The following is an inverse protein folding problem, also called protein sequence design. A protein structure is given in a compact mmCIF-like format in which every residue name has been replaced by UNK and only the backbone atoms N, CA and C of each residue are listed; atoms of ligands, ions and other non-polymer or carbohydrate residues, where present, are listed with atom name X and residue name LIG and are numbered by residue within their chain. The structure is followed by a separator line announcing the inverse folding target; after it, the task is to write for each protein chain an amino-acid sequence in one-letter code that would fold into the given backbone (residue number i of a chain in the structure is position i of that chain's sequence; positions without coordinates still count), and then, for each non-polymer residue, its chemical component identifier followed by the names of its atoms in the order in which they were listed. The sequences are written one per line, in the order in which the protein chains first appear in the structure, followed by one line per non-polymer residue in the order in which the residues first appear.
data_IF_763443835484
#
_entry.id   IF_763443835484
#
_cell.length_a   1.000
_cell.length_b   1.000
_cell.length_c   1.000
_cell.angle_alpha   90.00
_cell.angle_beta   90.00
_cell.angle_gamma   90.00
#
_symmetry.space_group_name_H-M   'P 1'
#
loop_
_entity.id
_entity.type
_entity.pdbx_description
1 polymer ?
#
# COMPACT_ATOMS: atom_id res chain seq x y z
N UNK A 1 -10.00 15.98 22.12
CA UNK A 1 -9.18 16.00 20.94
C UNK A 1 -7.72 15.28 21.32
N UNK A 2 -7.25 15.15 22.64
CA UNK A 2 -5.86 14.65 22.74
C UNK A 2 -6.39 12.19 22.25
N UNK A 3 -7.73 12.34 22.77
CA UNK A 3 -8.26 11.03 22.24
C UNK A 3 -8.19 10.99 20.40
N UNK A 4 -8.61 11.74 20.31
CA UNK A 4 -8.51 11.50 18.76
C UNK A 4 -7.40 11.30 17.76
N UNK A 5 -6.36 11.95 18.59
CA UNK A 5 -4.89 12.26 17.89
C UNK A 5 -4.67 10.71 18.21
N UNK A 6 -4.36 10.41 19.54
CA UNK A 6 -4.26 8.74 19.93
C UNK A 6 -5.11 7.77 19.06
N UNK A 7 -5.69 7.67 18.62
CA UNK A 7 -6.56 6.91 17.38
C UNK A 7 -6.08 7.04 16.13
N UNK A 8 -5.36 8.32 15.69
CA UNK A 8 -5.20 8.73 14.43
C UNK A 8 -3.64 8.02 14.36
N UNK A 9 -3.11 7.75 15.51
CA UNK A 9 -1.66 7.18 15.79
C UNK A 9 -1.31 5.72 15.86
N UNK A 10 -2.96 5.14 16.07
CA UNK A 10 -3.07 3.69 16.40
C UNK A 10 -2.31 2.69 15.18
N UNK A 11 -1.90 1.70 15.20
CA UNK A 11 -1.66 0.73 14.14
C UNK A 11 -2.53 0.39 13.46
N UNK A 12 -2.62 0.30 12.23
CA UNK A 12 -3.36 -0.35 11.31
C UNK A 12 -4.32 -1.54 11.61
N UNK A 13 -5.94 -1.21 12.02
CA UNK A 13 -6.50 -2.29 12.80
C UNK A 13 -6.79 -3.24 11.82
N UNK A 14 -6.14 -4.69 11.30
CA UNK A 14 -5.54 -5.40 10.41
C UNK A 14 -7.58 -6.02 10.40
N UNK A 15 -7.53 -6.77 11.64
CA UNK A 15 -9.06 -7.00 11.69
C UNK A 15 -9.94 -6.47 11.11
N UNK A 16 -10.30 -5.12 11.44
CA UNK A 16 -11.51 -4.18 11.18
C UNK A 16 -11.22 -4.35 9.43
N UNK A 17 -10.06 -4.39 8.32
CA UNK A 17 -9.79 -4.19 7.10
C UNK A 17 -10.32 -5.85 6.78
N UNK A 18 -9.67 -7.14 7.71
CA UNK A 18 -10.96 -8.09 7.58
C UNK A 18 -11.87 -8.48 6.89
N UNK A 19 -12.92 -7.66 8.62
CA UNK A 19 -14.50 -7.78 7.89
C UNK A 19 -14.80 -7.11 7.37
N UNK A 20 -14.44 -5.74 6.81
CA UNK A 20 -15.13 -5.34 6.36
C UNK A 20 -14.41 -4.72 4.68
N UNK A 21 -14.63 -4.02 3.70
CA UNK A 21 -14.27 -3.16 2.83
C UNK A 21 -13.30 -1.44 3.30
N UNK A 22 -12.34 -1.56 2.49
CA UNK A 22 -11.66 -0.55 3.18
C UNK A 22 -12.86 1.01 2.75
N UNK A 23 -12.93 1.98 3.50
CA UNK A 23 -13.89 3.17 3.18
C UNK A 23 -13.31 3.59 2.08
N UNK A 24 -14.34 3.86 1.22
CA UNK A 24 -14.45 4.70 -0.08
C UNK A 24 -13.05 5.89 -0.07
N UNK A 25 -12.79 6.46 1.48
CA UNK A 25 -12.15 7.64 1.69
C UNK A 25 -11.26 7.46 2.50
N UNK A 26 -10.11 6.21 2.72
CA UNK A 26 -9.28 5.63 3.32
C UNK A 26 -8.27 5.72 2.46
N UNK A 27 -8.26 6.97 1.82
CA UNK A 27 -6.82 7.33 0.95
C UNK A 27 -5.78 7.14 1.60
N UNK A 28 -5.47 7.53 2.79
CA UNK A 28 -4.42 7.59 3.58
C UNK A 28 -3.94 6.42 3.69
N UNK A 29 -4.67 5.49 4.46
CA UNK A 29 -4.52 4.43 5.12
C UNK A 29 -4.16 3.37 3.58
N UNK A 30 -4.84 3.52 2.82
CA UNK A 30 -4.40 2.94 1.51
C UNK A 30 -3.07 2.51 1.20
N UNK A 31 -2.56 4.17 1.33
CA UNK A 31 -0.92 4.88 1.15
C UNK A 31 -0.33 3.95 2.06
N UNK A 32 -0.66 4.11 3.24
CA UNK A 32 0.35 3.10 4.54
C UNK A 32 0.14 1.92 4.07
N UNK A 33 -0.44 1.29 3.64
CA UNK A 33 -0.47 0.21 3.38
C UNK A 33 0.31 -0.49 2.13
N UNK A 34 0.32 0.42 1.21
CA UNK A 34 1.06 0.26 0.07
C UNK A 34 2.67 0.25 0.64
N UNK A 35 2.86 1.28 0.70
CA UNK A 35 4.33 1.79 1.30
C UNK A 35 4.82 0.84 2.47
N UNK A 36 4.05 0.15 3.37
CA UNK A 36 4.46 -0.73 4.33
C UNK A 36 5.12 -2.15 3.33
N UNK A 37 4.13 -2.34 2.37
CA UNK A 37 4.38 -3.70 1.77
C UNK A 37 5.89 -3.62 1.20
N UNK A 38 6.13 -2.10 0.40
CA UNK A 38 7.12 -1.80 -0.04
C UNK A 38 8.72 -1.68 1.11
N UNK A 39 8.28 -1.54 2.62
CA UNK A 39 9.41 -1.29 3.40
C UNK A 39 9.51 -2.27 4.33
N UNK A 40 8.42 -3.51 4.28
CA UNK A 40 8.94 -4.12 5.18
C UNK A 40 8.80 -5.79 4.71
N UNK A 41 9.57 -6.74 4.34
CA UNK A 41 9.55 -7.90 4.00
C UNK A 41 8.46 -8.61 4.21
N UNK A 42 8.03 -8.66 4.91
CA UNK A 42 7.02 -9.53 5.58
C UNK A 42 5.26 -9.24 5.68
N UNK A 43 5.51 -7.81 5.01
CA UNK A 43 3.80 -7.09 4.93
C UNK A 43 3.27 -7.69 4.21
N UNK A 44 3.55 -8.10 2.71
CA UNK A 44 2.99 -8.70 1.40
C UNK A 44 1.84 -9.99 2.52
N UNK A 45 2.52 -10.56 2.84
CA UNK A 45 2.29 -12.14 3.87
C UNK A 45 0.98 -12.18 4.30
N UNK A 46 1.02 -10.91 5.17
CA UNK A 46 0.11 -10.50 5.95
C UNK A 46 -1.16 -9.93 5.42
N UNK A 47 -0.97 -9.33 4.09
CA UNK A 47 -1.63 -8.41 3.53
C UNK A 47 -2.35 -9.08 2.77
N UNK A 48 -1.81 -9.78 2.21
CA UNK A 48 -2.48 -11.26 0.80
C UNK A 48 -3.91 -11.82 1.30
N UNK A 49 -3.50 -11.76 2.62
CA UNK A 49 -4.53 -12.90 3.17
C UNK A 49 -5.69 -12.39 3.48
N UNK A 50 -5.68 -11.31 3.49
CA UNK A 50 -7.02 -10.36 3.72
C UNK A 50 -7.46 -9.12 2.75
N UNK A 51 -6.13 -8.72 2.09
CA UNK A 51 -6.66 -7.47 0.64
C UNK A 51 -6.50 -8.50 -0.71
N UNK A 52 -6.90 -7.66 -1.54
CA UNK A 52 -6.89 -8.19 -2.93
C UNK A 52 -6.86 -6.91 -3.63
N UNK A 53 -6.33 -6.72 -4.83
CA UNK A 53 -6.17 -5.36 -5.31
C UNK A 53 -7.54 -4.56 -5.40
N UNK A 54 -8.71 -5.49 -5.59
CA UNK A 54 -9.87 -5.00 -5.86
C UNK A 54 -10.50 -4.20 -4.41
N UNK A 55 -10.01 -4.21 -3.48
CA UNK A 55 -10.63 -3.72 -2.33
C UNK A 55 -10.10 -2.29 -2.27
N UNK A 56 -9.04 -2.00 -3.03
CA UNK A 56 -8.39 -0.72 -2.72
C UNK A 56 -9.55 0.51 -3.49
N UNK A 57 -9.67 1.33 -2.96
CA UNK A 57 -10.50 2.47 -4.09
C UNK A 57 -9.93 3.03 -5.14
N UNK A 58 -8.78 3.40 -5.06
CA UNK A 58 -8.36 4.75 -5.35
C UNK A 58 -7.17 3.69 -6.79
N UNK A 59 -7.46 3.55 -7.89
CA UNK A 59 -7.39 2.54 -9.00
C UNK A 59 -5.81 3.00 -9.15
N UNK A 60 -5.10 4.25 -8.26
CA UNK A 60 -4.06 3.62 -8.73
C UNK A 60 -3.36 2.75 -8.03
N UNK A 61 -3.91 2.47 -6.88
CA UNK A 61 -3.62 1.70 -5.44
C UNK A 61 -3.63 0.08 -6.32
N UNK A 62 -5.04 0.16 -7.03
CA UNK A 62 -5.46 -1.46 -7.36
C UNK A 62 -3.94 -1.82 -8.21
N UNK A 63 -3.73 -0.58 -9.32
CA UNK A 63 -2.58 -0.97 -10.25
C UNK A 63 -1.09 -1.22 -9.17
N UNK A 64 -0.66 -0.51 -8.35
CA UNK A 64 0.40 -0.90 -7.62
C UNK A 64 0.26 -2.12 -6.91
N UNK A 65 -1.04 -2.29 -6.20
CA UNK A 65 -0.80 -3.58 -5.71
C UNK A 65 -0.88 -4.80 -6.28
N UNK A 66 -1.61 -4.84 -8.18
CA UNK A 66 -1.30 -5.87 -8.37
C UNK A 66 0.44 -5.86 -9.34
N UNK A 67 0.50 -4.83 -9.07
CA UNK A 67 2.56 -4.75 -9.20
C UNK A 67 3.07 -5.60 -8.37
N UNK A 68 2.81 -5.43 -7.07
CA UNK A 68 3.17 -6.07 -6.13
C UNK A 68 3.07 -7.39 -5.91
N UNK A 69 1.86 -8.25 -6.18
CA UNK A 69 1.08 -9.39 -6.69
C UNK A 69 1.98 -9.78 -7.34
N UNK A 70 2.38 -9.40 -8.62
CA UNK A 70 2.87 -9.82 -9.84
C UNK A 70 4.97 -10.25 -9.59
N UNK A 71 5.25 -9.23 -8.56
CA UNK A 71 6.25 -9.33 -7.93
C UNK A 71 6.79 -11.02 -7.04
N UNK A 72 5.70 -10.80 -6.05
CA UNK A 72 5.66 -12.27 -5.12
C UNK A 72 5.47 -13.21 -6.37
N UNK A 73 4.72 -13.16 -7.44
CA UNK A 73 4.70 -14.66 -7.89
C UNK A 73 5.96 -14.73 -8.23
N UNK A 74 6.80 -14.25 -8.62
CA UNK A 74 7.90 -13.96 -9.23
C UNK A 74 9.05 -14.37 -8.52
N UNK A 75 9.00 -14.17 -7.02
CA UNK A 75 9.30 -14.50 -5.78
C UNK A 75 10.84 -13.40 -5.82
N UNK A 76 10.32 -12.18 -6.48
CA UNK A 76 11.30 -10.97 -6.36
C UNK A 76 10.61 -9.96 -5.33
N UNK A 77 12.30 -9.78 -4.97
CA UNK A 77 12.04 -8.45 -3.74
C UNK A 77 11.10 -7.73 -4.40
N UNK A 78 10.28 -7.08 -3.27
CA UNK A 78 9.22 -6.08 -3.42
C UNK A 78 9.64 -4.82 -2.74
N UNK A 79 10.50 -4.08 -3.29
CA UNK A 79 10.88 -2.78 -3.15
C UNK A 79 10.04 -1.59 -3.48
N UNK A 80 10.37 -0.82 -3.33
CA UNK A 80 10.48 1.10 -4.68
C UNK A 80 10.87 0.68 -5.56
N UNK A 81 11.99 0.03 -5.93
CA UNK A 81 12.34 -0.01 -7.73
C UNK A 81 12.02 -1.06 -8.00
N UNK A 82 11.80 -2.14 -7.39
CA UNK A 82 11.32 -3.48 -8.11
C UNK A 82 9.54 -2.89 -8.63
N UNK A 83 8.77 -2.36 -7.48
CA UNK A 83 7.52 -1.81 -8.55
C UNK A 83 7.46 -1.06 -9.38
N UNK A 84 8.08 0.03 -9.10
CA UNK A 84 8.52 0.74 -9.90
C UNK A 84 8.27 0.61 -11.19
N UNK A 85 9.72 -0.65 -11.30
CA UNK A 85 9.89 -1.05 -12.79
C UNK A 85 9.10 -2.09 -13.25
N UNK A 86 8.12 -3.14 -12.40
CA UNK A 86 7.03 -3.78 -12.64
C UNK A 86 6.03 -3.01 -13.51
N UNK A 87 5.53 -1.82 -12.57
CA UNK A 87 4.33 -1.34 -13.08
C UNK A 87 5.16 -0.13 -14.40
N UNK A 88 6.38 -0.24 -14.58
CA UNK A 88 6.76 0.35 -16.19
C UNK A 88 6.63 -1.22 -17.00
N UNK A 89 6.51 -2.16 -16.97
CA UNK A 89 6.98 -3.02 -17.65
C UNK A 89 4.73 -3.29 -17.87
N UNK A 90 4.35 -3.23 -16.65
CA UNK A 90 2.88 -3.22 -17.34
C UNK A 90 2.21 -2.56 -17.57
N UNK A 91 3.24 -1.35 -17.97
CA UNK A 91 2.72 -0.34 -18.90
C UNK A 91 1.84 0.67 -18.12
N UNK A 92 1.53 0.84 -17.24
CA UNK A 92 0.86 1.11 -15.93
C UNK A 92 1.47 2.28 -15.12
N UNK A 93 2.99 2.69 -15.24
CA UNK A 93 3.43 3.48 -14.52
C UNK A 93 2.78 5.21 -14.74
N UNK A 94 2.75 5.34 -15.52
CA UNK A 94 2.10 6.39 -15.95
C UNK A 94 0.69 7.07 -15.10
N UNK A 95 -0.20 6.00 -15.45
CA UNK A 95 -1.22 5.57 -14.76
C UNK A 95 -1.85 5.83 -13.63
N UNK A 96 -0.28 5.28 -12.35
CA UNK A 96 -0.76 5.64 -11.31
C UNK A 96 0.30 6.49 -10.94
N UNK A 97 0.85 7.84 -11.67
CA UNK A 97 1.15 9.16 -11.58
C UNK A 97 2.83 9.36 -11.40
N UNK A 98 3.69 8.02 -12.03
CA UNK A 98 4.92 7.61 -12.22
C UNK A 98 5.78 7.33 -10.77
N UNK A 99 7.10 7.53 -10.93
CA UNK A 99 8.09 7.10 -9.81
C UNK A 99 7.88 8.30 -8.79
N UNK A 100 7.43 9.16 -8.86
CA UNK A 100 7.35 10.03 -7.75
C UNK A 100 5.99 9.61 -6.84
N UNK A 101 4.78 9.29 -7.75
CA UNK A 101 3.40 8.76 -7.17
C UNK A 101 4.25 7.69 -6.26
N UNK A 102 4.78 6.59 -6.95
CA UNK A 102 4.92 5.48 -5.94
C UNK A 102 6.12 5.45 -4.50
N UNK A 103 7.11 6.31 -4.79
CA UNK A 103 7.81 6.52 -3.78
C UNK A 103 7.31 7.73 -2.67
N UNK A 104 5.66 8.60 -3.07
CA UNK A 104 5.22 8.97 -1.76
C UNK A 104 4.84 8.34 -0.99
N UNK A 105 4.54 6.90 -1.61
CA UNK A 105 3.72 5.79 -0.77
C UNK A 105 4.82 5.70 0.43
N UNK A 106 5.99 5.54 0.04
CA UNK A 106 6.71 5.21 1.45
C UNK A 106 7.21 6.05 2.78
N UNK A 107 7.07 7.63 1.76
CA UNK A 107 6.89 8.45 2.76
C UNK A 107 5.83 8.57 3.97
N UNK A 108 4.40 8.13 3.29
CA UNK A 108 3.29 8.01 4.14
C UNK A 108 3.23 7.27 5.02
N UNK A 109 4.28 6.13 5.59
CA UNK A 109 4.49 5.40 6.19
C UNK A 109 5.68 5.94 7.48
N UNK A 110 6.39 6.18 6.47
CA UNK A 110 7.68 6.77 7.36
C UNK A 110 6.94 7.96 8.39
N UNK A 111 6.41 9.08 7.57
CA UNK A 111 5.74 10.34 8.43
C UNK A 111 4.44 9.43 9.77
N UNK A 112 3.66 8.41 9.33
CA UNK A 112 3.00 7.86 10.45
C UNK A 112 3.85 7.29 11.30
N UNK A 113 4.99 6.74 11.24
CA UNK A 113 5.60 5.82 12.40
C UNK A 113 6.45 7.12 13.11
N UNK A 114 6.39 8.46 12.79
CA UNK A 114 6.99 9.72 13.69
C UNK A 114 5.66 9.86 14.45
N UNK A 115 4.29 9.91 13.97
CA UNK A 115 3.79 10.17 14.99
C UNK A 115 3.43 9.27 16.40
#
# INVERSE_FOLDING_TARGET
MRKQFEKQKKPVDWNSLMMGKLPPQAKELEEAILGAIMLERNAFSEVSQMLRAEHFYVEAHQLIFKAIQNLEKKSWQCDLMTVVDELRTMGKLDEVGGAYAVTKLTNSVVSAAHL
#
